data_IF_497518069149
#
_entry.id   IF_497518069149
#
_cell.length_a   1.000
_cell.length_b   1.000
_cell.length_c   1.000
_cell.angle_alpha   90.00
_cell.angle_beta   90.00
_cell.angle_gamma   90.00
#
_symmetry.space_group_name_H-M   'P 1'
#
loop_
_entity.id
_entity.type
_entity.pdbx_description
1 polymer ?
#
# COMPACT_ATOMS: atom_id res chain seq x y z
N UNK A 1 -10.20 -12.58 -5.19
CA UNK A 1 -10.45 -11.13 -5.44
C UNK A 1 -8.86 -10.68 -6.44
N UNK A 2 -8.03 -10.76 -6.38
CA UNK A 2 -6.72 -10.66 -6.98
C UNK A 2 -6.73 -11.10 -8.36
N UNK A 3 -6.71 -12.48 -8.61
CA UNK A 3 -6.92 -13.75 -9.65
C UNK A 3 -7.46 -13.29 -10.47
N UNK A 4 -8.91 -12.86 -9.74
CA UNK A 4 -10.26 -12.52 -10.49
C UNK A 4 -10.33 -11.27 -11.23
N UNK A 5 -9.60 -10.05 -10.48
CA UNK A 5 -9.51 -9.15 -11.12
C UNK A 5 -8.30 -9.26 -12.58
N UNK A 6 -7.20 -9.73 -11.98
CA UNK A 6 -6.32 -10.14 -12.56
C UNK A 6 -6.97 -10.70 -14.41
N UNK A 7 -7.94 -11.84 -14.13
CA UNK A 7 -8.15 -12.94 -15.18
C UNK A 7 -9.36 -11.86 -15.91
N UNK A 8 -9.31 -10.70 -15.27
CA UNK A 8 -10.77 -9.93 -16.14
C UNK A 8 -10.09 -8.58 -16.92
N UNK A 9 -8.86 -8.52 -15.90
CA UNK A 9 -8.06 -7.01 -17.11
C UNK A 9 -7.42 -7.84 -18.37
N UNK A 10 -7.12 -9.31 -17.77
CA UNK A 10 -6.52 -10.19 -19.21
C UNK A 10 -7.56 -9.95 -20.00
N UNK A 11 -9.08 -10.62 -19.90
CA UNK A 11 -9.70 -11.29 -20.65
C UNK A 11 -9.94 -9.93 -21.25
N UNK A 12 -10.48 -8.69 -20.49
CA UNK A 12 -10.89 -7.04 -21.68
C UNK A 12 -9.62 -6.81 -22.38
N UNK A 13 -8.55 -7.16 -21.96
CA UNK A 13 -7.25 -7.08 -23.27
C UNK A 13 -6.98 -7.64 -24.24
N UNK A 14 -7.36 -8.88 -24.28
CA UNK A 14 -7.84 -9.70 -25.48
C UNK A 14 -8.95 -9.78 -26.27
N UNK A 15 -10.07 -9.57 -25.70
CA UNK A 15 -11.17 -8.96 -26.40
C UNK A 15 -10.78 -8.03 -27.27
N UNK A 16 -10.03 -6.75 -26.21
CA UNK A 16 -9.75 -5.72 -26.97
C UNK A 16 -9.24 -5.81 -28.02
N UNK A 17 -7.70 -6.12 -28.27
CA UNK A 17 -6.93 -6.90 -28.84
C UNK A 17 -7.85 -7.60 -30.33
N UNK A 18 -8.20 -8.49 -30.08
CA UNK A 18 -9.03 -9.20 -31.28
C UNK A 18 -9.91 -8.54 -31.76
N UNK A 19 -10.98 -7.38 -31.12
CA UNK A 19 -11.98 -6.80 -31.59
C UNK A 19 -11.23 -5.63 -32.69
N UNK A 20 -9.97 -5.07 -32.36
CA UNK A 20 -8.78 -4.16 -33.48
C UNK A 20 -8.54 -4.71 -34.32
N UNK A 21 -8.31 -5.93 -34.21
CA UNK A 21 -7.51 -7.11 -35.27
C UNK A 21 -8.63 -7.49 -36.40
N UNK A 22 -9.76 -7.66 -35.69
CA UNK A 22 -11.22 -8.10 -36.71
C UNK A 22 -11.37 -6.80 -37.26
N UNK A 23 -11.47 -5.53 -36.53
CA UNK A 23 -11.66 -4.38 -37.31
C UNK A 23 -11.23 -4.18 -38.00
N UNK A 24 -10.03 -3.88 -38.31
CA UNK A 24 -9.03 -3.67 -39.24
C UNK A 24 -8.83 -4.89 -39.92
N UNK A 25 -8.77 -5.70 -40.23
CA UNK A 25 -8.87 -7.10 -41.15
C UNK A 25 -10.42 -6.67 -42.37
N UNK A 26 -11.19 -6.40 -41.45
CA UNK A 26 -13.15 -5.96 -42.10
C UNK A 26 -12.87 -4.69 -43.21
N UNK A 27 -12.02 -3.85 -42.36
CA UNK A 27 -11.63 -2.51 -43.23
C UNK A 27 -11.26 -2.60 -44.22
N UNK A 28 -9.68 -3.28 -44.09
CA UNK A 28 -8.88 -3.64 -45.37
C UNK A 28 -9.41 -4.32 -46.25
N UNK A 29 -10.63 -5.55 -46.26
CA UNK A 29 -11.04 -6.68 -46.94
C UNK A 29 -12.37 -6.49 -47.83
N UNK A 30 -13.37 -5.46 -46.53
CA UNK A 30 -14.94 -5.26 -47.49
C UNK A 30 -14.91 -4.18 -47.86
N UNK A 31 -14.25 -3.15 -46.84
CA UNK A 31 -14.32 -1.98 -47.31
C UNK A 31 -13.29 -1.30 -48.12
N UNK A 32 -12.25 -1.71 -48.98
CA UNK A 32 -11.27 -1.44 -49.32
C UNK A 32 -10.76 -0.47 -49.31
N UNK A 33 -10.75 -0.24 -48.42
CA UNK A 33 -9.73 0.86 -47.64
C UNK A 33 -8.23 0.92 -48.06
N UNK A 34 -7.82 1.33 -49.32
CA UNK A 34 -5.89 1.33 -49.26
C UNK A 34 -5.10 2.21 -48.52
N UNK A 35 -6.10 3.22 -47.96
CA UNK A 35 -5.05 4.31 -47.60
C UNK A 35 -5.27 3.80 -45.89
N UNK A 36 -4.69 3.57 -45.31
CA UNK A 36 -4.84 2.71 -43.55
C UNK A 36 -4.61 3.62 -42.86
N UNK A 37 -3.48 5.37 -43.46
CA UNK A 37 -3.37 5.79 -42.34
C UNK A 37 -4.49 6.68 -40.98
N UNK A 38 -5.93 7.19 -41.60
CA UNK A 38 -7.08 7.34 -40.83
C UNK A 38 -7.49 6.33 -40.14
N UNK A 39 -7.65 5.06 -40.87
CA UNK A 39 -8.06 4.07 -39.49
C UNK A 39 -6.95 3.92 -38.99
N UNK A 40 -5.43 3.70 -38.89
CA UNK A 40 -4.84 3.57 -37.93
C UNK A 40 -4.96 4.55 -36.45
N UNK A 41 -5.40 5.75 -37.09
CA UNK A 41 -5.14 7.20 -36.35
C UNK A 41 -6.68 6.80 -35.48
N UNK A 42 -7.46 6.43 -36.03
CA UNK A 42 -8.96 6.37 -35.10
C UNK A 42 -8.42 4.96 -34.52
N UNK A 43 -7.77 4.12 -34.45
CA UNK A 43 -7.88 2.92 -33.59
C UNK A 43 -6.91 3.54 -32.50
N UNK A 44 -5.93 4.04 -32.95
CA UNK A 44 -4.57 4.77 -31.66
C UNK A 44 -5.59 5.48 -30.74
N UNK A 45 -6.37 6.45 -31.43
CA UNK A 45 -6.95 7.20 -30.52
C UNK A 45 -8.07 6.50 -29.27
N UNK A 46 -8.74 5.48 -30.37
CA UNK A 46 -9.46 4.22 -29.17
C UNK A 46 -8.99 3.82 -28.15
N UNK A 47 -7.68 3.58 -28.60
CA UNK A 47 -6.83 2.96 -27.94
C UNK A 47 -6.17 3.50 -26.73
N UNK A 48 -5.61 5.07 -26.61
CA UNK A 48 -5.34 5.85 -25.45
C UNK A 48 -6.89 5.69 -24.39
N UNK A 49 -8.01 5.80 -24.64
CA UNK A 49 -9.44 5.94 -24.00
C UNK A 49 -9.30 4.03 -23.42
N UNK A 50 -9.31 3.55 -24.14
CA UNK A 50 -9.46 1.97 -23.12
C UNK A 50 -7.91 1.56 -22.18
N UNK A 51 -6.83 2.20 -22.70
CA UNK A 51 -5.67 1.87 -22.00
C UNK A 51 -6.07 2.68 -20.42
N UNK A 52 -6.47 4.47 -20.68
CA UNK A 52 -7.12 5.01 -19.70
C UNK A 52 -7.79 4.13 -18.30
N UNK A 53 -8.61 3.77 -19.13
CA UNK A 53 -9.87 2.76 -17.81
C UNK A 53 -9.43 1.61 -17.51
N UNK A 54 -8.52 0.89 -18.39
CA UNK A 54 -7.43 -0.17 -17.79
C UNK A 54 -7.15 -0.28 -16.80
N UNK A 55 -5.75 1.35 -16.99
CA UNK A 55 -5.50 1.61 -15.60
C UNK A 55 -6.09 2.41 -14.57
N UNK A 56 -7.07 2.93 -14.47
CA UNK A 56 -8.26 3.56 -13.31
C UNK A 56 -8.70 2.11 -12.93
N UNK A 57 -9.14 1.27 -13.48
CA UNK A 57 -9.70 -0.21 -12.91
C UNK A 57 -8.57 -0.99 -12.55
N UNK A 58 -7.41 -0.89 -12.59
CA UNK A 58 -6.72 -1.98 -11.69
C UNK A 58 -5.89 -0.92 -10.26
N UNK A 59 -5.47 0.29 -10.85
CA UNK A 59 -4.75 1.25 -9.70
C UNK A 59 -5.83 1.79 -8.83
N UNK A 60 -7.23 1.78 -9.04
CA UNK A 60 -8.44 2.81 -7.95
C UNK A 60 -8.15 2.16 -6.54
N UNK A 61 -8.62 0.20 -7.10
CA UNK A 61 -8.66 -0.36 -5.97
C UNK A 61 -7.69 -0.85 -5.53
N UNK A 62 -6.34 -1.16 -6.12
CA UNK A 62 -5.14 -0.67 -5.32
C UNK A 62 -4.72 0.20 -4.22
N UNK A 63 -5.18 1.63 -4.73
CA UNK A 63 -5.42 2.64 -3.46
C UNK A 63 -5.92 2.28 -2.65
N UNK A 64 -7.00 2.39 -3.06
CA UNK A 64 -8.15 1.93 -1.95
C UNK A 64 -7.65 1.21 -0.63
N UNK A 65 -7.08 0.20 -1.43
CA UNK A 65 -6.88 -1.33 0.08
C UNK A 65 -5.34 -0.79 0.74
N UNK A 66 -4.42 0.20 -0.02
CA UNK A 66 -3.51 0.59 0.57
C UNK A 66 -4.18 2.08 2.02
N UNK A 67 -4.64 2.47 1.36
CA UNK A 67 -5.56 3.71 2.18
C UNK A 67 -6.45 3.11 3.54
N UNK A 68 -6.76 1.73 3.26
CA UNK A 68 -7.76 1.10 4.28
C UNK A 68 -6.61 0.09 5.44
N UNK A 69 -5.55 -0.11 4.43
CA UNK A 69 -4.05 -0.69 5.48
C UNK A 69 -3.80 0.72 6.32
N UNK A 70 -3.01 1.16 5.77
CA UNK A 70 -2.66 2.49 6.33
C UNK A 70 -3.83 3.24 7.44
N UNK A 71 -4.75 2.97 7.53
CA UNK A 71 -6.13 3.44 8.55
C UNK A 71 -5.95 2.15 9.54
N UNK A 72 -5.79 0.83 9.56
CA UNK A 72 -6.05 -0.04 9.92
C UNK A 72 -4.99 0.12 10.80
N UNK A 73 -3.65 -0.28 10.43
CA UNK A 73 -2.41 0.27 11.48
C UNK A 73 -2.35 1.17 11.97
N UNK A 74 -2.74 2.81 11.85
CA UNK A 74 -3.00 3.64 12.52
C UNK A 74 -3.86 3.02 13.96
N UNK A 75 -4.72 2.59 13.88
CA UNK A 75 -5.95 2.46 14.37
C UNK A 75 -5.39 1.25 15.63
N UNK A 76 -4.79 -0.48 15.01
CA UNK A 76 -4.49 -1.10 15.81
C UNK A 76 -3.21 -0.44 16.66
N UNK A 77 -2.20 0.80 16.06
CA UNK A 77 -1.08 1.30 16.91
C UNK A 77 -1.42 1.43 18.16
N UNK A 78 -3.11 2.65 17.96
CA UNK A 78 -3.71 3.42 18.74
C UNK A 78 -3.96 2.44 19.93
N UNK A 79 -5.00 1.66 19.55
CA UNK A 79 -5.85 0.63 20.51
C UNK A 79 -4.57 -0.43 21.46
N UNK A 80 -3.45 -0.43 20.52
CA UNK A 80 -2.11 -1.36 21.34
C UNK A 80 -1.71 -0.34 22.30
N UNK A 81 -1.71 0.77 22.21
CA UNK A 81 -1.00 1.18 23.72
C UNK A 81 -1.64 0.87 24.70
N UNK A 82 -3.23 1.05 24.74
CA UNK A 82 -4.04 0.54 26.04
C UNK A 82 -3.43 -0.61 26.68
N UNK A 83 -3.65 -1.77 26.06
CA UNK A 83 -3.30 -2.92 26.75
C UNK A 83 -1.32 -2.87 27.21
N UNK A 84 -0.72 -2.34 26.35
CA UNK A 84 0.30 -2.41 26.45
C UNK A 84 1.25 -1.63 27.76
N UNK A 85 0.38 -0.14 28.08
CA UNK A 85 0.45 0.74 29.26
C UNK A 85 -0.42 0.05 30.97
N UNK A 86 -1.18 -1.26 29.88
CA UNK A 86 -1.55 -2.10 31.10
C UNK A 86 -1.08 -3.25 31.53
N UNK A 87 -0.54 -3.54 30.68
CA UNK A 87 0.74 -4.91 30.53
C UNK A 87 1.95 -4.28 31.80
N UNK A 88 2.07 -3.32 31.30
CA UNK A 88 3.59 -2.34 31.99
C UNK A 88 3.08 -2.04 33.25
N UNK A 89 2.52 -1.41 33.63
CA UNK A 89 1.76 -1.38 34.75
C UNK A 89 1.64 -2.10 36.11
N UNK A 90 0.97 -3.06 35.66
CA UNK A 90 0.79 -4.45 35.52
C UNK A 90 2.29 -5.30 36.24
N UNK A 91 3.05 -5.12 35.47
CA UNK A 91 4.72 -5.84 35.92
C UNK A 91 5.04 -5.03 36.81
N UNK A 92 5.46 -3.82 36.58
CA UNK A 92 5.94 -2.67 37.36
C UNK A 92 5.61 -2.94 39.24
N UNK A 93 3.62 -2.89 39.52
CA UNK A 93 3.61 -3.50 40.33
C UNK A 93 3.63 -5.02 41.18
N UNK A 94 3.94 -5.80 40.49
CA UNK A 94 4.29 -6.91 40.24
C UNK A 94 5.75 -6.78 40.85
N UNK A 95 6.69 -6.23 40.41
CA UNK A 95 8.34 -6.25 40.60
C UNK A 95 8.60 -5.39 42.37
N UNK A 96 7.23 -4.32 42.49
CA UNK A 96 7.72 -3.98 43.38
C UNK A 96 7.58 -4.97 44.97
N UNK A 97 6.56 -6.36 45.01
CA UNK A 97 6.46 -7.16 45.56
C UNK A 97 7.24 -8.92 45.29
N UNK A 98 8.41 -8.72 44.31
CA UNK A 98 9.16 -10.04 44.37
C UNK A 98 10.53 -9.72 44.60
N UNK A 99 11.01 -10.37 44.96
CA UNK A 99 12.42 -10.59 45.36
C UNK A 99 13.78 -11.62 44.90
N UNK A 100 12.35 -12.65 44.43
CA UNK A 100 13.15 -14.23 43.58
C UNK A 100 13.65 -13.12 42.10
N UNK A 101 14.96 -13.86 41.68
CA UNK A 101 15.64 -13.42 40.13
C UNK A 101 15.48 -13.84 39.32
N UNK A 102 14.39 -15.50 39.37
CA UNK A 102 13.75 -16.28 38.14
C UNK A 102 12.63 -15.43 37.62
N UNK A 103 11.81 -14.79 38.79
CA UNK A 103 10.35 -14.12 38.62
C UNK A 103 10.85 -12.79 37.94
N UNK A 104 12.04 -12.07 38.54
CA UNK A 104 12.36 -10.70 37.73
C UNK A 104 12.58 -11.07 36.39
N UNK A 105 13.40 -11.64 36.09
CA UNK A 105 13.58 -12.16 34.52
C UNK A 105 12.47 -12.56 34.12
N UNK A 106 11.76 -13.10 34.31
CA UNK A 106 10.59 -13.24 33.81
C UNK A 106 9.56 -11.72 33.30
N UNK A 107 9.30 -10.99 34.16
CA UNK A 107 9.25 -9.64 34.28
C UNK A 107 9.94 -8.72 32.91
N UNK A 108 11.33 -8.91 33.02
CA UNK A 108 11.77 -8.11 32.15
C UNK A 108 11.83 -8.63 30.90
N UNK A 109 11.40 -9.88 30.49
CA UNK A 109 10.72 -10.76 29.43
C UNK A 109 9.82 -10.00 28.69
N UNK A 110 8.56 -9.64 29.90
CA UNK A 110 7.16 -9.37 29.21
C UNK A 110 7.44 -7.99 28.81
N UNK A 111 8.17 -7.09 29.50
CA UNK A 111 8.93 -5.69 29.29
C UNK A 111 9.04 -5.59 28.06
N UNK A 112 10.19 -6.65 27.89
CA UNK A 112 11.04 -6.51 26.32
C UNK A 112 10.28 -6.68 25.60
N UNK A 113 9.16 -7.51 25.87
CA UNK A 113 8.23 -8.34 24.41
C UNK A 113 7.12 -7.24 24.02
N UNK A 114 6.70 -6.33 25.53
CA UNK A 114 5.96 -5.17 25.30
C UNK A 114 6.85 -4.15 24.05
N UNK A 115 7.62 -4.15 24.32
CA UNK A 115 8.59 -3.35 23.73
C UNK A 115 8.70 -3.49 22.30
N UNK A 116 9.23 -4.56 22.05
CA UNK A 116 9.48 -5.09 20.66
C UNK A 116 7.87 -4.67 20.32
N UNK A 117 6.95 -5.49 20.56
CA UNK A 117 5.67 -5.44 19.98
C UNK A 117 5.45 -3.78 19.25
N UNK A 118 5.75 -2.93 20.37
CA UNK A 118 5.69 -1.29 20.14
C UNK A 118 6.28 -0.87 19.02
N UNK A 119 7.38 -1.62 19.16
CA UNK A 119 8.65 -0.92 17.84
C UNK A 119 7.93 -1.64 16.42
N UNK A 120 7.80 -2.78 16.44
CA UNK A 120 7.39 -3.81 15.34
C UNK A 120 5.91 -3.05 14.61
N UNK A 121 5.20 -2.88 15.16
CA UNK A 121 3.64 -2.42 14.56
C UNK A 121 4.11 -0.88 14.50
N UNK A 122 4.99 -0.11 14.89
CA UNK A 122 5.34 1.07 14.70
C UNK A 122 6.01 0.96 13.19
N UNK A 123 7.30 -0.01 13.03
CA UNK A 123 7.62 -0.33 11.71
C UNK A 123 7.07 -0.73 10.80
N UNK A 124 6.10 -1.30 10.99
CA UNK A 124 5.08 -1.70 9.72
C UNK A 124 4.12 -0.47 9.43
N UNK A 125 3.86 0.70 10.36
CA UNK A 125 3.03 1.72 10.34
C UNK A 125 4.33 2.48 8.95
N UNK A 126 5.39 2.20 9.39
CA UNK A 126 6.15 3.59 8.54
C UNK A 126 6.23 3.15 7.59
N UNK A 127 6.51 1.50 7.20
CA UNK A 127 6.93 0.62 5.96
C UNK A 127 5.48 0.64 4.92
N UNK A 128 4.28 0.70 5.49
CA UNK A 128 2.98 1.06 4.60
C UNK A 128 3.05 2.45 3.73
N UNK A 129 2.96 3.53 4.89
CA UNK A 129 3.12 4.87 4.56
C UNK A 129 4.58 5.29 3.49
N UNK A 130 5.94 4.66 3.55
CA UNK A 130 7.21 4.45 2.45
C UNK A 130 6.21 3.90 1.13
N UNK A 131 5.67 3.07 1.18
CA UNK A 131 4.62 2.42 0.06
C UNK A 131 4.05 2.87 -0.72
N UNK A 132 3.16 3.76 0.13
CA UNK A 132 2.12 5.09 -0.18
C UNK A 132 2.64 6.32 -1.14
N UNK A 133 4.08 5.77 -0.88
CA UNK A 133 5.12 7.40 -1.57
C UNK A 133 3.74 8.74 -0.71
N UNK A 134 3.27 8.75 0.21
CA UNK A 134 3.09 9.75 0.53
C UNK A 134 3.99 10.55 1.74
N UNK A 135 5.01 10.52 1.74
CA UNK A 135 6.37 11.22 2.05
C UNK A 135 6.86 12.28 1.13
N UNK A 136 6.40 13.43 2.29
CA UNK A 136 7.17 14.79 1.69
C UNK A 136 8.52 15.38 1.37
N UNK A 137 8.98 15.23 0.49
CA UNK A 137 10.32 15.91 0.41
C UNK A 137 10.08 17.59 0.85
N UNK A 138 10.69 17.80 2.03
CA UNK A 138 10.79 19.29 2.09
C UNK A 138 12.25 20.13 2.19
N UNK A 139 12.38 20.88 1.64
CA UNK A 139 13.59 21.90 1.86
C UNK A 139 14.08 22.24 3.57
N UNK A 140 15.08 21.18 4.08
CA UNK A 140 15.18 21.30 5.38
C UNK A 140 16.65 22.29 5.49
N UNK A 141 16.79 23.12 6.45
CA UNK A 141 18.17 23.90 6.56
C UNK A 141 19.02 22.93 7.84
N UNK A 142 19.69 22.36 7.39
CA UNK A 142 20.43 21.03 8.18
C UNK A 142 20.80 21.30 9.77
N UNK A 143 21.64 22.77 10.03
CA UNK A 143 22.12 22.98 10.91
C UNK A 143 21.02 23.55 12.18
N UNK A 144 19.68 24.45 11.53
CA UNK A 144 18.61 24.57 12.06
C UNK A 144 18.21 23.00 13.02
N UNK A 145 17.71 22.28 12.17
CA UNK A 145 17.49 20.86 12.52
C UNK A 145 18.18 20.21 13.32
N UNK A 146 19.38 19.48 12.99
CA UNK A 146 20.38 19.04 14.15
C UNK A 146 20.27 20.38 15.33
N UNK A 147 20.41 21.57 15.39
CA UNK A 147 20.06 21.82 16.66
C UNK A 147 19.06 22.28 17.36
N UNK A 148 17.72 21.53 16.80
CA UNK A 148 16.27 21.46 17.37
C UNK A 148 15.93 20.01 18.02
N UNK A 149 17.04 19.00 17.58
CA UNK A 149 17.34 17.55 18.35
C UNK A 149 17.67 17.54 19.39
N UNK A 150 19.17 18.51 19.69
CA UNK A 150 20.07 17.88 20.50
C UNK A 150 19.59 18.59 21.93
N UNK A 151 18.51 19.44 22.04
CA UNK A 151 17.94 20.00 23.22
C UNK A 151 16.70 19.03 24.15
#
# INVERSE_FOLDING_TARGET
MFREVTLAIILFYVITVMLFVSGFYYVHTVLGVTNILPVFLMIFLLSIVIATMIATLSIEPLKDHFEKLEHLSKEILHELNLPISTINANTAMLRKGLSDVKSLKRLERIEGACTLLYERYGELDYLIKKQMQQETIEAVELQAFIASRLR
#
